data_IF_730554520828
#
_entry.id   IF_730554520828
#
_cell.length_a   1.000
_cell.length_b   1.000
_cell.length_c   1.000
_cell.angle_alpha   90.00
_cell.angle_beta   90.00
_cell.angle_gamma   90.00
#
_symmetry.space_group_name_H-M   'P 1'
#
loop_
_entity.id
_entity.type
_entity.pdbx_description
1 polymer ?
#
# COMPACT_ATOMS: atom_id res chain seq x y z
N UNK A 1 -1.64 9.84 -21.86
CA UNK A 1 -2.86 9.16 -22.45
C UNK A 1 -2.34 7.95 -22.50
N UNK A 2 -1.68 7.92 -23.30
CA UNK A 2 -1.82 6.14 -23.76
C UNK A 2 -0.89 5.29 -23.19
N UNK A 3 0.18 6.11 -22.13
CA UNK A 3 1.12 5.10 -21.11
C UNK A 3 0.38 5.05 -19.74
N UNK A 4 -0.62 5.86 -19.40
CA UNK A 4 -1.77 5.59 -18.60
C UNK A 4 -2.68 4.37 -18.66
N UNK A 5 -3.07 4.32 -19.77
CA UNK A 5 -4.11 3.38 -20.45
C UNK A 5 -3.62 1.83 -20.11
N UNK A 6 -1.96 1.76 -20.34
CA UNK A 6 -1.36 0.81 -20.68
C UNK A 6 -0.83 0.25 -19.39
N UNK A 7 -0.49 1.37 -18.68
CA UNK A 7 -0.12 0.90 -17.01
C UNK A 7 -1.29 0.46 -16.20
N UNK A 8 -2.74 0.88 -16.30
CA UNK A 8 -4.11 0.44 -16.02
C UNK A 8 -4.06 -1.11 -16.07
N UNK A 9 -3.36 -1.79 -17.75
CA UNK A 9 -3.32 -2.39 -18.12
C UNK A 9 -2.92 -3.88 -17.31
N UNK A 10 -1.18 -3.07 -17.61
CA UNK A 10 -0.25 -3.77 -16.61
C UNK A 10 -0.91 -4.39 -15.36
N UNK A 11 -1.00 -3.26 -14.59
CA UNK A 11 -1.56 -3.39 -13.13
C UNK A 11 -2.97 -3.86 -12.88
N UNK A 12 -3.62 -4.20 -14.11
CA UNK A 12 -4.99 -5.27 -13.38
C UNK A 12 -4.79 -6.46 -14.13
N UNK A 13 -3.59 -6.92 -15.09
CA UNK A 13 -2.91 -8.38 -15.06
C UNK A 13 -2.41 -8.84 -13.99
N UNK A 14 -1.63 -7.81 -13.42
CA UNK A 14 -0.81 -8.39 -12.57
C UNK A 14 -1.46 -8.41 -11.21
N UNK A 15 -2.86 -7.48 -10.69
CA UNK A 15 -3.65 -8.32 -9.47
C UNK A 15 -4.59 -9.13 -9.77
N UNK A 16 -4.85 -9.16 -10.71
CA UNK A 16 -6.12 -10.39 -11.14
C UNK A 16 -6.10 -11.56 -11.62
N UNK A 17 -4.72 -11.40 -12.33
CA UNK A 17 -4.59 -12.78 -12.82
C UNK A 17 -2.85 -13.86 -12.79
N UNK A 18 -3.13 -15.03 -11.89
CA UNK A 18 -1.95 -15.72 -12.15
C UNK A 18 -0.95 -15.67 -12.78
N UNK A 19 0.36 -15.64 -12.23
CA UNK A 19 1.58 -15.54 -13.00
C UNK A 19 2.36 -15.94 -11.90
N UNK A 20 3.88 -16.71 -12.55
CA UNK A 20 5.03 -16.79 -11.51
C UNK A 20 5.84 -16.05 -12.04
N UNK A 21 6.26 -15.62 -12.64
CA UNK A 21 7.26 -14.69 -13.23
C UNK A 21 7.01 -13.62 -13.68
N UNK A 22 6.76 -12.45 -13.40
CA UNK A 22 6.40 -11.08 -13.64
C UNK A 22 6.81 -10.67 -15.01
N UNK A 23 8.05 -10.70 -15.25
CA UNK A 23 9.31 -10.50 -16.26
C UNK A 23 8.70 -10.90 -17.57
N UNK A 24 8.70 -12.59 -17.59
CA UNK A 24 8.56 -13.11 -18.49
C UNK A 24 7.39 -13.71 -18.75
N UNK A 25 6.60 -13.50 -17.80
CA UNK A 25 4.97 -13.60 -18.42
C UNK A 25 3.85 -12.87 -18.42
N UNK A 26 4.64 -11.56 -18.03
CA UNK A 26 3.38 -10.11 -17.83
C UNK A 26 4.95 -9.37 -18.77
N UNK A 27 5.63 -8.79 -18.27
CA UNK A 27 6.24 -7.88 -18.94
C UNK A 27 7.09 -7.63 -20.36
N UNK A 28 7.48 -9.24 -20.79
CA UNK A 28 8.14 -9.33 -22.14
C UNK A 28 7.27 -9.23 -23.13
N UNK A 29 7.62 -8.39 -23.76
CA UNK A 29 7.23 -7.63 -25.24
C UNK A 29 5.63 -7.30 -25.16
N UNK A 30 5.18 -6.46 -23.74
CA UNK A 30 4.23 -5.95 -23.73
C UNK A 30 2.98 -7.19 -23.23
N UNK A 31 3.15 -8.08 -23.05
CA UNK A 31 1.90 -9.22 -23.01
C UNK A 31 1.22 -8.75 -22.37
N UNK A 32 1.23 -8.05 -21.17
CA UNK A 32 0.09 -7.94 -20.64
C UNK A 32 -0.85 -6.98 -21.50
N UNK A 33 -0.73 -6.47 -22.36
CA UNK A 33 -1.73 -5.76 -23.49
C UNK A 33 -2.97 -6.80 -23.79
N UNK A 34 -2.30 -7.89 -24.28
CA UNK A 34 -2.89 -8.90 -25.15
C UNK A 34 -3.84 -9.67 -23.80
N UNK A 35 -2.85 -9.91 -22.62
CA UNK A 35 -3.48 -10.85 -21.23
C UNK A 35 -4.44 -10.13 -21.08
N UNK A 36 -4.69 -8.69 -21.46
CA UNK A 36 -5.83 -8.01 -20.61
C UNK A 36 -6.86 -7.86 -21.23
N UNK A 37 -6.77 -7.96 -22.80
CA UNK A 37 -8.00 -7.84 -23.58
C UNK A 37 -8.67 -9.53 -23.85
N UNK A 38 -7.68 -10.49 -23.65
CA UNK A 38 -7.89 -11.81 -23.19
C UNK A 38 -8.78 -12.19 -22.27
N UNK A 39 -8.77 -11.01 -20.75
CA UNK A 39 -9.09 -12.03 -19.99
C UNK A 39 -9.77 -10.67 -19.25
N UNK A 40 -10.37 -9.72 -19.92
CA UNK A 40 -11.06 -8.49 -19.29
C UNK A 40 -12.05 -8.80 -18.20
N UNK A 41 -13.14 -9.76 -18.69
CA UNK A 41 -14.80 -10.63 -18.15
C UNK A 41 -13.88 -10.83 -16.70
N UNK A 42 -12.92 -11.48 -16.77
CA UNK A 42 -11.95 -12.24 -15.90
C UNK A 42 -11.65 -11.36 -14.90
N UNK A 43 -10.97 -10.33 -14.88
CA UNK A 43 -10.28 -9.35 -14.77
C UNK A 43 -11.62 -8.73 -13.79
N UNK A 44 -11.87 -8.35 -14.62
CA UNK A 44 -13.54 -7.19 -13.89
C UNK A 44 -14.70 -8.21 -12.85
N UNK A 45 -14.11 -8.88 -13.16
CA UNK A 45 -15.21 -10.56 -12.44
C UNK A 45 -14.78 -10.51 -11.02
N UNK A 46 -13.12 -10.99 -10.66
CA UNK A 46 -12.64 -10.52 -9.52
C UNK A 46 -12.45 -9.60 -8.52
N UNK A 47 -12.05 -8.37 -9.64
CA UNK A 47 -12.03 -7.33 -8.97
C UNK A 47 -13.43 -6.81 -8.52
N UNK A 48 -14.85 -7.42 -8.97
CA UNK A 48 -16.09 -7.18 -8.49
C UNK A 48 -15.49 -8.22 -6.61
N UNK A 49 -15.53 -9.08 -7.02
CA UNK A 49 -15.66 -10.38 -5.93
C UNK A 49 -14.86 -9.94 -4.54
N UNK A 50 -13.47 -9.40 -5.35
CA UNK A 50 -12.63 -8.15 -4.42
C UNK A 50 -13.41 -7.61 -3.41
N UNK A 51 -13.66 -6.51 -4.49
CA UNK A 51 -14.05 -5.54 -3.78
C UNK A 51 -15.49 -5.53 -2.81
N UNK A 52 -16.60 -6.81 -3.27
CA UNK A 52 -17.35 -7.06 -2.62
C UNK A 52 -17.39 -7.55 -0.90
N UNK A 53 -15.86 -8.57 -1.06
CA UNK A 53 -15.43 -9.12 0.07
C UNK A 53 -14.13 -8.13 0.94
N UNK A 54 -14.34 -7.15 0.75
CA UNK A 54 -13.99 -6.31 1.58
C UNK A 54 -14.64 -6.25 2.57
N UNK A 55 -14.28 -6.79 3.66
CA UNK A 55 -15.69 -6.22 5.14
C UNK A 55 -14.87 -5.25 5.51
N UNK A 56 -14.06 -4.07 5.37
CA UNK A 56 -13.50 -2.75 5.38
C UNK A 56 -14.74 -2.39 6.83
N UNK A 57 -15.90 -2.20 6.80
CA UNK A 57 -16.79 -2.05 7.97
C UNK A 57 -17.03 -2.83 8.84
N UNK A 58 -16.59 -4.03 8.55
CA UNK A 58 -16.81 -4.82 9.96
C UNK A 58 -15.61 -5.01 10.61
N UNK A 59 -14.60 -4.52 9.39
CA UNK A 59 -12.64 -4.68 10.42
C UNK A 59 -12.95 -3.38 11.17
N UNK A 60 -13.62 -2.47 10.44
CA UNK A 60 -13.55 -1.22 11.11
C UNK A 60 -14.48 -1.20 12.49
N UNK A 61 -15.40 -1.98 12.64
CA UNK A 61 -16.43 -2.01 13.88
C UNK A 61 -15.62 -3.04 14.69
N UNK A 62 -15.19 -4.00 14.71
CA UNK A 62 -14.06 -4.93 15.47
C UNK A 62 -13.19 -4.03 15.80
N UNK A 63 -12.48 -3.49 15.31
CA UNK A 63 -11.78 -2.10 15.65
C UNK A 63 -11.75 -1.25 17.14
N UNK A 64 -12.94 -0.67 16.53
CA UNK A 64 -13.54 0.26 17.42
C UNK A 64 -14.02 -0.22 18.42
N UNK A 65 -14.50 -1.45 18.55
CA UNK A 65 -14.99 -2.17 19.52
C UNK A 65 -13.77 -2.71 20.70
N UNK A 66 -13.23 -3.06 19.63
CA UNK A 66 -11.43 -3.37 20.35
C UNK A 66 -11.05 -2.34 21.21
N UNK A 67 -10.87 -0.94 20.93
CA UNK A 67 -10.59 -0.19 20.69
C UNK A 67 -11.39 0.92 22.30
N UNK A 68 -12.49 0.03 22.80
CA UNK A 68 -13.10 0.78 23.31
C UNK A 68 -13.37 -0.56 24.72
N UNK A 69 -12.41 -1.34 25.08
CA UNK A 69 -12.49 -2.60 25.91
C UNK A 69 -11.48 -2.40 27.30
N UNK A 70 -10.69 -1.15 27.00
CA UNK A 70 -9.81 -0.37 27.80
C UNK A 70 -10.49 1.22 28.41
N UNK A 71 -11.08 1.27 29.03
CA UNK A 71 -11.53 2.09 30.34
C UNK A 71 -12.63 1.91 30.90
N UNK A 72 -13.16 1.12 32.11
CA UNK A 72 -13.98 1.76 33.01
C UNK A 72 -13.68 2.29 34.32
N UNK A 73 -13.25 3.63 34.04
CA UNK A 73 -13.32 4.36 35.43
C UNK A 73 -13.48 6.27 34.31
N UNK A 74 -14.19 6.76 35.03
CA UNK A 74 -14.71 8.28 34.76
C UNK A 74 -13.84 9.34 34.75
N UNK A 75 -14.16 9.95 33.37
CA UNK A 75 -14.16 11.58 33.54
C UNK A 75 -12.85 12.21 34.32
N UNK A 76 -11.61 12.40 33.94
CA UNK A 76 -10.56 13.07 34.29
C UNK A 76 -9.49 12.92 32.90
N UNK A 77 -9.59 14.33 32.56
CA UNK A 77 -7.76 14.82 31.63
C UNK A 77 -8.08 14.04 30.36
N UNK A 78 -8.85 14.60 29.17
CA UNK A 78 -8.18 15.41 28.20
C UNK A 78 -6.68 16.35 28.76
N UNK A 79 -5.86 15.94 29.19
CA UNK A 79 -4.19 16.05 29.31
C UNK A 79 -3.38 14.95 29.51
N UNK A 80 -3.10 14.83 28.21
CA UNK A 80 -0.73 15.06 27.91
C UNK A 80 -1.31 13.92 26.20
N UNK A 81 -1.40 14.81 25.39
CA UNK A 81 -0.83 14.57 23.90
C UNK A 81 0.56 16.16 23.57
N UNK A 82 0.94 16.45 24.60
CA UNK A 82 1.87 17.19 24.79
C UNK A 82 3.02 16.91 25.42
N UNK A 83 3.56 15.54 25.11
CA UNK A 83 4.88 14.99 25.70
C UNK A 83 5.56 14.00 24.73
N UNK A 84 4.98 14.00 24.16
CA UNK A 84 6.42 12.68 22.58
C UNK A 84 7.17 14.06 22.05
N UNK A 85 8.49 14.13 23.02
CA UNK A 85 9.35 14.23 22.73
C UNK A 85 9.68 13.33 21.00
N UNK A 86 9.99 14.19 19.66
CA UNK A 86 10.22 13.46 18.63
C UNK A 86 11.10 12.12 18.62
N UNK A 87 10.80 11.30 18.46
CA UNK A 87 12.41 10.41 18.56
C UNK A 87 13.29 10.66 17.92
N UNK A 88 14.56 11.01 18.75
CA UNK A 88 15.79 11.80 17.66
C UNK A 88 15.79 10.53 16.98
N UNK A 89 16.03 11.00 15.42
CA UNK A 89 16.59 10.05 14.24
C UNK A 89 17.87 9.63 14.45
N UNK A 90 17.36 8.40 14.07
CA UNK A 90 18.80 7.93 14.90
C UNK A 90 20.11 7.74 13.54
N UNK A 91 19.04 8.39 12.51
CA UNK A 91 20.38 8.97 11.28
C UNK A 91 21.08 10.19 11.54
N UNK A 92 20.66 10.73 12.07
CA UNK A 92 20.85 12.93 12.65
C UNK A 92 22.22 12.51 12.73
N UNK A 93 22.96 11.30 13.41
CA UNK A 93 24.11 11.82 13.39
C UNK A 93 25.04 11.56 12.13
N UNK A 94 24.61 10.36 11.24
CA UNK A 94 24.97 10.22 9.86
C UNK A 94 25.05 11.80 9.06
N UNK A 95 24.27 12.01 9.01
CA UNK A 95 23.88 13.63 8.00
C UNK A 95 24.38 14.45 8.34
N UNK A 96 24.73 15.00 10.04
CA UNK A 96 25.65 15.91 10.41
C UNK A 96 27.25 15.55 10.53
N UNK A 97 27.32 14.79 9.52
CA UNK A 97 29.40 14.25 9.83
C UNK A 97 29.94 14.78 9.08
N UNK A 98 30.95 15.85 9.13
CA UNK A 98 31.33 16.42 7.94
C UNK A 98 32.65 15.82 7.09
N UNK A 99 32.66 14.35 7.50
CA UNK A 99 33.59 13.55 6.54
C UNK A 99 32.72 12.61 6.30
N UNK A 100 31.62 12.65 6.14
CA UNK A 100 30.30 11.85 5.35
C UNK A 100 31.15 12.14 4.11
N UNK A 101 31.79 10.78 3.38
CA UNK A 101 31.71 11.22 1.85
C UNK A 101 30.15 11.31 1.27
N UNK A 102 29.43 12.89 1.03
CA UNK A 102 28.15 12.54 0.22
C UNK A 102 28.80 12.22 -1.58
N UNK A 103 28.57 11.10 -1.82
CA UNK A 103 28.78 10.96 -3.25
C UNK A 103 28.81 12.34 -4.48
N UNK A 104 29.85 13.34 -4.16
CA UNK A 104 30.02 14.24 -5.11
C UNK A 104 29.90 14.10 -6.54
N UNK A 105 29.53 13.01 -6.90
CA UNK A 105 29.75 12.70 -8.26
C UNK A 105 27.94 12.63 -8.93
N UNK A 106 26.95 13.66 -8.71
CA UNK A 106 25.83 13.66 -9.55
C UNK A 106 26.23 14.74 -10.85
#
# INVERSE_FOLDING_TARGET
MATDFNEYKREMVTLRIPFRHEEADILENMKFIRLYDENVDLILQKRKEFESNTFIERTLQMFRESCREEDPDDNEEIRDVVGRLPDQNPFQELCNNPNAEINDDL
#
